data_IF_150648189797
#
_entry.id   IF_150648189797
#
_cell.length_a   1.000
_cell.length_b   1.000
_cell.length_c   1.000
_cell.angle_alpha   90.00
_cell.angle_beta   90.00
_cell.angle_gamma   90.00
#
_symmetry.space_group_name_H-M   'P 1'
#
loop_
_entity.id
_entity.type
_entity.pdbx_description
1 polymer ?
#
# COMPACT_ATOMS: atom_id res chain seq x y z
N UNK A 1 4.34 43.47 9.19
CA UNK A 1 3.15 41.98 9.28
C UNK A 1 4.18 40.75 9.50
N UNK A 2 3.95 39.48 10.46
CA UNK A 2 5.36 38.95 10.90
C UNK A 2 3.74 37.16 10.85
N UNK A 3 5.01 36.68 9.81
CA UNK A 3 4.75 35.40 9.48
C UNK A 3 5.53 34.14 10.51
N UNK A 4 5.24 33.42 11.30
CA UNK A 4 6.41 31.97 11.61
C UNK A 4 6.48 31.12 11.25
N UNK A 5 6.93 30.53 10.65
CA UNK A 5 7.37 29.08 10.01
C UNK A 5 8.29 28.03 10.80
N UNK A 6 6.86 27.05 10.96
CA UNK A 6 7.15 25.84 12.00
C UNK A 6 6.81 24.54 10.93
N UNK A 7 6.05 24.66 9.81
CA UNK A 7 5.40 23.92 8.89
C UNK A 7 5.30 23.97 7.52
N UNK A 8 5.43 23.18 6.55
CA UNK A 8 5.03 22.74 5.73
C UNK A 8 3.79 23.21 5.01
N UNK A 9 3.18 23.83 5.50
CA UNK A 9 1.62 24.77 5.24
C UNK A 9 2.16 26.12 5.15
N UNK A 10 2.94 26.76 5.28
CA UNK A 10 3.19 27.84 5.16
C UNK A 10 2.97 29.29 3.62
N UNK A 11 3.16 28.36 2.74
CA UNK A 11 2.56 28.84 1.83
C UNK A 11 1.40 29.73 1.44
N UNK A 12 0.57 29.52 2.40
CA UNK A 12 -0.75 29.81 2.34
C UNK A 12 -1.03 31.07 2.59
N UNK A 13 -0.02 30.88 4.09
CA UNK A 13 0.34 32.11 5.27
C UNK A 13 0.82 33.13 4.35
N UNK A 14 2.01 33.04 3.60
CA UNK A 14 2.31 33.64 2.71
C UNK A 14 2.18 34.15 1.71
N UNK A 15 1.27 33.36 0.91
CA UNK A 15 0.26 34.13 -0.11
C UNK A 15 -0.71 35.25 0.24
N UNK A 16 -1.05 35.05 1.43
CA UNK A 16 -2.22 35.85 1.93
C UNK A 16 -1.52 36.90 2.33
N UNK A 17 -0.07 37.11 3.34
CA UNK A 17 0.69 38.26 4.13
C UNK A 17 0.79 39.21 2.82
N UNK A 18 1.31 38.36 1.70
CA UNK A 18 1.77 39.05 0.07
C UNK A 18 0.52 40.20 -0.53
N UNK A 19 -0.68 39.63 0.12
CA UNK A 19 -1.97 40.33 -0.42
C UNK A 19 -1.96 41.05 0.24
N UNK A 20 -1.75 41.14 1.61
CA UNK A 20 -2.28 42.24 2.65
C UNK A 20 -0.95 43.14 2.58
N UNK A 21 0.30 42.83 2.42
CA UNK A 21 1.43 43.91 2.09
C UNK A 21 0.90 44.56 0.98
N UNK A 22 0.65 44.13 -0.07
CA UNK A 22 -0.04 44.90 -1.59
C UNK A 22 -0.68 45.65 -1.18
N UNK A 23 -1.95 45.70 -0.05
CA UNK A 23 -3.09 46.40 -0.17
C UNK A 23 -2.39 47.70 0.51
N UNK A 24 -1.83 46.98 1.86
CA UNK A 24 -1.11 48.01 3.38
C UNK A 24 0.16 49.03 2.58
N UNK A 25 0.71 48.08 1.43
CA UNK A 25 2.21 48.87 1.17
C UNK A 25 2.89 48.78 2.53
N UNK A 26 3.06 47.91 3.10
CA UNK A 26 3.76 47.45 4.21
C UNK A 26 4.82 46.43 3.82
N UNK A 27 5.67 46.91 4.57
CA UNK A 27 7.08 45.07 4.20
C UNK A 27 6.29 43.59 5.11
N UNK A 28 6.75 42.55 4.29
CA UNK A 28 6.62 41.20 5.18
C UNK A 28 7.41 40.83 5.62
N UNK A 29 7.68 40.39 6.86
CA UNK A 29 8.84 40.18 7.62
C UNK A 29 8.40 38.23 7.65
N UNK A 30 9.09 37.57 7.18
CA UNK A 30 9.04 35.96 7.72
C UNK A 30 10.38 35.42 8.71
N UNK A 31 9.38 35.04 9.65
CA UNK A 31 10.68 34.47 10.96
C UNK A 31 10.34 33.02 11.03
N UNK A 32 11.72 32.38 10.64
CA UNK A 32 11.81 30.69 11.53
C UNK A 32 12.50 30.98 12.46
N UNK A 33 12.16 30.06 13.36
CA UNK A 33 13.45 29.45 14.34
C UNK A 33 14.00 27.89 13.69
N UNK A 34 15.06 27.86 14.39
CA UNK A 34 16.67 27.29 14.29
C UNK A 34 16.86 26.31 15.59
N UNK A 35 17.11 25.49 15.34
CA UNK A 35 17.91 24.54 16.46
C UNK A 35 19.09 24.74 16.99
N UNK A 36 20.22 25.15 15.72
CA UNK A 36 21.28 24.98 15.65
C UNK A 36 21.41 26.94 15.75
N UNK A 37 22.93 27.52 16.29
CA UNK A 37 23.31 28.75 15.96
C UNK A 37 24.24 28.79 14.89
N UNK A 38 24.63 27.93 14.06
CA UNK A 38 25.30 27.84 12.99
C UNK A 38 24.95 28.57 11.56
N UNK A 39 25.98 29.35 11.27
CA UNK A 39 25.67 30.49 10.62
C UNK A 39 25.32 30.10 9.15
N UNK A 40 25.90 28.88 8.53
CA UNK A 40 25.12 28.09 7.38
C UNK A 40 23.91 27.65 7.59
N UNK A 41 23.87 27.22 8.64
CA UNK A 41 22.08 26.82 8.81
C UNK A 41 21.28 28.58 8.65
N UNK A 42 21.63 28.82 9.23
CA UNK A 42 21.03 30.79 9.40
C UNK A 42 20.78 30.91 8.08
N UNK A 43 21.71 30.93 7.11
CA UNK A 43 21.74 31.11 5.89
C UNK A 43 20.77 30.29 4.82
N UNK A 44 21.03 28.87 5.33
CA UNK A 44 20.07 27.99 4.51
C UNK A 44 18.58 28.23 4.39
N UNK A 45 18.36 28.16 6.03
CA UNK A 45 16.93 28.44 6.24
C UNK A 45 16.57 30.05 5.57
N UNK A 46 17.30 31.04 5.42
CA UNK A 46 17.22 32.47 4.93
C UNK A 46 17.07 32.41 3.51
N UNK A 47 17.92 31.18 2.85
CA UNK A 47 16.98 31.41 1.19
C UNK A 47 15.83 30.19 0.84
N UNK A 48 15.71 29.55 2.14
CA UNK A 48 14.51 28.36 1.97
C UNK A 48 13.14 29.69 2.24
N UNK A 49 13.50 30.54 3.13
CA UNK A 49 12.16 31.43 3.29
C UNK A 49 11.95 32.37 2.03
N UNK A 50 13.18 32.57 1.02
CA UNK A 50 13.22 33.37 -0.09
C UNK A 50 12.49 32.59 -1.08
N UNK A 51 12.37 31.36 -0.96
CA UNK A 51 12.25 30.83 -2.44
C UNK A 51 10.81 29.82 -1.87
N UNK A 52 9.95 29.99 -0.54
CA UNK A 52 8.73 29.91 -0.28
C UNK A 52 8.08 31.14 -0.81
N UNK A 53 8.66 32.18 -0.69
CA UNK A 53 8.38 33.98 -1.27
C UNK A 53 7.43 33.67 -2.84
N UNK A 54 8.87 33.10 -3.26
CA UNK A 54 8.60 33.43 -4.78
C UNK A 54 7.67 31.72 -5.18
N UNK A 55 7.48 31.06 -4.59
CA UNK A 55 6.58 30.08 -5.05
C UNK A 55 5.02 30.06 -4.29
N UNK A 56 5.04 31.34 -3.74
CA UNK A 56 3.62 31.77 -2.97
C UNK A 56 3.37 32.85 -3.83
N UNK A 57 4.06 33.49 -4.65
CA UNK A 57 3.99 34.45 -6.15
C UNK A 57 3.96 35.56 -5.12
N UNK A 58 4.81 35.68 -4.57
CA UNK A 58 4.89 37.88 -3.79
C UNK A 58 6.33 37.85 -4.16
N UNK A 59 6.64 39.37 -3.84
CA UNK A 59 7.09 39.94 -4.82
C UNK A 59 8.74 39.88 -3.75
N UNK A 60 9.69 39.38 -3.90
CA UNK A 60 10.87 39.43 -3.11
C UNK A 60 11.23 40.59 -2.55
N UNK A 61 11.27 41.81 -2.78
CA UNK A 61 11.20 42.97 -2.78
C UNK A 61 10.76 43.41 -1.68
N UNK A 62 9.46 43.08 -0.95
CA UNK A 62 8.85 43.56 -0.16
C UNK A 62 8.89 42.74 1.28
N UNK A 63 9.59 41.26 0.82
CA UNK A 63 10.08 40.07 1.76
C UNK A 63 11.48 40.29 2.81
N UNK A 64 11.41 40.31 3.98
CA UNK A 64 12.41 40.46 5.29
C UNK A 64 12.16 38.98 5.34
N UNK A 65 13.36 37.93 5.66
CA UNK A 65 14.09 37.31 6.14
C UNK A 65 14.35 37.28 7.72
N UNK A 66 13.76 36.46 8.22
CA UNK A 66 14.23 36.67 9.52
C UNK A 66 14.61 35.47 10.29
N UNK A 67 15.65 34.89 10.98
CA UNK A 67 16.21 33.71 11.61
C UNK A 67 16.45 34.30 12.87
N UNK A 68 16.18 32.81 14.04
CA UNK A 68 16.50 33.29 14.80
C UNK A 68 16.70 31.90 15.75
N UNK A 69 17.97 31.93 16.50
CA UNK A 69 18.29 30.47 16.88
C UNK A 69 17.46 30.32 18.44
N UNK A 70 17.47 28.78 18.91
CA UNK A 70 16.22 28.53 19.67
C UNK A 70 16.61 29.55 21.21
N UNK A 71 17.73 29.53 21.47
CA UNK A 71 18.22 29.96 22.89
C UNK A 71 17.90 31.46 23.06
N UNK A 72 17.83 32.07 21.96
CA UNK A 72 17.51 33.51 22.02
C UNK A 72 16.35 34.17 21.41
N UNK A 73 15.35 33.27 20.73
CA UNK A 73 14.55 33.30 19.89
C UNK A 73 13.26 33.27 19.92
N UNK A 74 13.03 33.49 21.23
CA UNK A 74 11.06 33.60 21.62
C UNK A 74 11.06 35.03 22.53
N UNK A 75 12.09 35.48 23.05
CA UNK A 75 11.92 36.85 23.55
C UNK A 75 12.17 37.90 22.91
N UNK A 76 13.13 37.36 21.24
CA UNK A 76 13.13 38.24 20.68
C UNK A 76 12.49 38.47 19.07
N UNK A 77 11.46 37.25 18.95
CA UNK A 77 9.97 37.35 18.60
C UNK A 77 9.35 38.35 19.09
N UNK A 78 8.78 38.10 20.45
CA UNK A 78 8.26 38.70 21.06
C UNK A 78 8.12 40.56 20.74
N UNK A 79 9.47 40.53 21.04
CA UNK A 79 10.25 41.85 20.97
C UNK A 79 9.19 42.77 19.03
N UNK A 80 9.33 41.86 18.63
CA UNK A 80 9.43 41.76 16.67
C UNK A 80 7.85 41.87 16.70
N UNK A 81 7.24 41.32 17.39
CA UNK A 81 5.47 41.20 17.12
C UNK A 81 4.90 42.14 18.03
N UNK A 82 5.63 42.54 18.90
CA UNK A 82 4.81 43.69 19.84
C UNK A 82 4.41 44.99 19.09
N UNK A 83 5.62 45.31 18.09
CA UNK A 83 5.01 46.61 17.03
C UNK A 83 4.46 46.36 16.07
N UNK A 84 3.79 45.04 16.13
CA UNK A 84 3.35 44.90 14.47
C UNK A 84 1.83 44.67 14.32
N UNK A 85 1.17 45.73 13.77
CA UNK A 85 -0.48 45.24 13.70
C UNK A 85 -1.29 43.62 12.92
N UNK A 86 -0.24 42.71 13.04
CA UNK A 86 -0.65 41.44 12.37
C UNK A 86 0.13 40.27 12.23
N UNK A 87 0.04 39.20 13.10
CA UNK A 87 0.97 38.41 13.11
C UNK A 87 0.25 36.91 12.35
N UNK A 88 0.88 36.40 11.09
CA UNK A 88 0.10 35.44 11.10
C UNK A 88 0.72 33.69 11.56
N UNK A 89 -0.01 33.14 12.03
CA UNK A 89 0.57 32.19 12.38
C UNK A 89 0.12 30.30 12.08
N UNK A 90 0.94 29.91 11.70
CA UNK A 90 0.32 28.19 11.29
C UNK A 90 -0.82 27.60 12.30
N UNK A 91 -1.78 26.82 11.88
CA UNK A 91 -2.52 25.83 12.84
C UNK A 91 -1.57 25.33 13.43
N UNK A 92 -0.78 24.53 12.96
CA UNK A 92 0.00 23.68 14.38
C UNK A 92 0.86 24.56 15.41
N UNK A 93 1.16 25.48 15.79
CA UNK A 93 1.87 26.01 16.39
C UNK A 93 1.07 26.51 17.57
N UNK A 94 -0.03 25.75 17.98
CA UNK A 94 -0.80 25.79 18.92
C UNK A 94 0.07 26.74 20.37
N UNK A 95 1.28 25.99 20.80
CA UNK A 95 2.01 26.02 21.93
C UNK A 95 2.33 27.92 21.89
N UNK A 96 3.05 28.21 20.36
CA UNK A 96 3.74 29.78 19.97
C UNK A 96 1.87 30.65 19.90
N UNK A 97 1.31 30.17 19.65
CA UNK A 97 -0.30 31.14 19.42
C UNK A 97 -0.51 31.29 21.06
N UNK A 98 -0.25 30.49 21.99
CA UNK A 98 -0.38 30.77 23.35
C UNK A 98 0.11 31.66 23.76
N UNK A 99 1.50 31.31 23.72
CA UNK A 99 2.15 32.08 24.55
C UNK A 99 2.76 33.47 23.96
N UNK A 100 2.40 33.43 22.50
CA UNK A 100 1.93 35.34 22.19
C UNK A 100 1.35 35.85 22.48
N UNK A 101 -0.67 35.27 22.83
CA UNK A 101 -1.22 36.26 23.23
C UNK A 101 -0.92 36.77 24.63
N UNK A 102 -0.48 35.58 25.58
CA UNK A 102 -0.30 35.66 27.18
C UNK A 102 0.78 36.76 27.01
N UNK A 103 2.44 36.99 26.37
CA UNK A 103 3.05 38.16 26.14
C UNK A 103 2.93 39.22 25.59
N UNK A 104 2.36 39.77 24.53
CA UNK A 104 2.22 40.71 24.16
C UNK A 104 0.55 41.31 24.81
N UNK A 105 0.84 42.61 24.29
CA UNK A 105 -0.35 43.66 25.04
C UNK A 105 -1.29 44.08 23.60
N UNK A 106 -1.08 43.92 22.16
CA UNK A 106 -2.01 44.09 21.26
C UNK A 106 -1.98 43.28 20.21
N UNK A 107 -1.94 41.90 20.22
CA UNK A 107 -1.35 41.40 18.83
C UNK A 107 -3.16 41.11 18.31
N UNK A 108 -3.11 41.63 17.04
CA UNK A 108 -4.02 40.39 16.05
C UNK A 108 -3.49 39.53 15.63
N UNK A 109 -3.64 38.26 16.09
CA UNK A 109 -3.51 37.02 15.51
C UNK A 109 -4.56 36.78 14.58
N UNK A 110 -3.93 36.30 13.27
CA UNK A 110 -4.82 35.72 12.18
C UNK A 110 -4.04 34.09 12.10
N UNK A 111 -4.89 33.48 12.75
CA UNK A 111 -4.82 32.11 12.82
C UNK A 111 -5.24 31.27 10.65
N UNK A 112 -4.26 31.28 10.14
CA UNK A 112 -4.19 30.94 8.42
C UNK A 112 -4.82 29.02 8.48
N UNK A 113 -5.38 28.79 8.73
CA UNK A 113 -5.95 27.46 8.22
C UNK A 113 -6.21 27.32 6.78
N UNK A 114 -5.78 26.57 5.47
CA UNK A 114 -6.06 25.86 4.14
C UNK A 114 -7.30 25.36 4.50
N UNK A 115 -8.25 25.77 5.07
CA UNK A 115 -10.09 24.64 5.14
C UNK A 115 -10.01 23.70 3.68
N UNK A 116 -9.89 22.43 3.47
CA UNK A 116 -10.45 21.74 2.46
C UNK A 116 -11.56 22.13 1.60
N UNK A 117 -11.96 22.28 0.04
CA UNK A 117 -13.21 22.71 -0.13
C UNK A 117 -13.93 21.52 0.10
N UNK A 118 -14.95 21.40 1.15
CA UNK A 118 -15.36 20.89 1.24
C UNK A 118 -17.30 21.39 1.11
N UNK A 119 -17.48 21.29 -1.08
CA UNK A 119 -18.59 21.32 -1.23
C UNK A 119 -18.96 19.30 -1.07
N UNK A 120 -19.56 19.22 -0.11
CA UNK A 120 -19.64 18.05 0.57
C UNK A 120 -20.92 17.63 -0.88
N UNK A 121 -20.97 16.88 -1.64
CA UNK A 121 -21.97 16.22 -2.52
C UNK A 121 -22.08 14.33 -2.28
N UNK A 122 -23.51 14.42 -1.53
CA UNK A 122 -24.44 12.55 -1.66
C UNK A 122 -23.98 11.94 -0.68
N UNK A 123 -22.87 12.11 0.48
CA UNK A 123 -23.30 11.11 1.52
C UNK A 123 -23.19 11.69 2.54
N UNK A 124 -23.94 11.84 3.37
CA UNK A 124 -24.53 12.54 4.40
C UNK A 124 -24.42 11.72 5.88
N UNK A 125 -23.83 10.37 5.35
CA UNK A 125 -24.06 9.46 6.57
C UNK A 125 -22.67 8.67 6.70
N UNK A 126 -21.49 9.38 6.48
CA UNK A 126 -20.30 8.04 7.28
C UNK A 126 -20.69 8.56 8.73
N UNK A 127 -20.52 7.24 9.58
CA UNK A 127 -20.74 6.99 10.80
C UNK A 127 -19.49 7.53 11.45
N UNK A 128 -19.62 7.95 12.67
CA UNK A 128 -18.80 9.35 13.22
C UNK A 128 -18.11 8.57 13.85
N UNK A 129 -17.86 6.72 13.68
CA UNK A 129 -16.66 5.90 14.34
C UNK A 129 -15.81 5.69 13.00
N UNK A 130 -16.04 6.21 11.54
CA UNK A 130 -14.90 6.32 10.55
C UNK A 130 -14.10 7.38 10.49
N UNK A 131 -12.63 7.13 11.37
CA UNK A 131 -11.62 8.83 11.52
C UNK A 131 -11.12 9.18 10.24
N UNK A 132 -11.80 10.63 10.06
CA UNK A 132 -11.38 11.13 8.64
C UNK A 132 -9.82 11.71 8.79
N UNK A 133 -8.68 11.15 7.39
CA UNK A 133 -7.18 11.79 7.59
C UNK A 133 -7.11 12.82 7.91
N UNK A 134 -5.84 13.05 8.30
CA UNK A 134 -5.61 14.47 8.68
C UNK A 134 -4.78 14.84 7.45
N UNK A 135 -4.58 16.39 7.67
CA UNK A 135 -3.70 16.63 5.86
C UNK A 135 -2.45 16.06 5.76
N UNK A 136 -1.31 16.35 7.07
CA UNK A 136 -0.45 15.79 6.64
C UNK A 136 -0.36 13.75 6.54
N UNK A 137 -0.73 13.16 7.57
CA UNK A 137 -1.41 12.03 6.43
C UNK A 137 -1.75 11.56 4.59
N UNK A 138 -2.80 12.40 4.93
CA UNK A 138 -3.10 12.92 3.21
C UNK A 138 -1.93 12.89 2.37
N UNK A 139 -1.28 13.71 2.78
CA UNK A 139 -0.04 13.92 2.03
C UNK A 139 0.98 13.03 1.92
N UNK A 140 1.39 12.84 2.93
CA UNK A 140 1.96 11.30 2.69
C UNK A 140 1.72 10.01 2.02
N UNK A 141 0.69 10.22 2.33
CA UNK A 141 -0.26 8.94 1.32
C UNK A 141 -0.24 8.99 -0.33
N UNK A 142 -0.75 10.57 -0.38
CA UNK A 142 -0.57 10.58 -1.99
C UNK A 142 1.18 10.60 -2.53
N UNK A 143 1.94 10.91 -1.79
CA UNK A 143 3.33 11.14 -2.09
C UNK A 143 4.08 9.98 -2.66
N UNK A 144 3.86 8.80 -1.39
CA UNK A 144 3.98 7.50 -1.37
C UNK A 144 3.47 6.69 -2.51
N UNK A 145 2.05 7.06 -2.86
CA UNK A 145 1.29 6.60 -4.19
C UNK A 145 1.62 6.70 -5.18
N UNK A 146 1.79 7.95 -5.51
CA UNK A 146 2.03 8.61 -6.70
C UNK A 146 3.41 8.32 -7.04
N UNK A 147 4.78 8.51 -5.98
CA UNK A 147 6.17 7.41 -6.57
C UNK A 147 6.22 6.45 -6.96
N UNK A 148 5.29 5.65 -5.88
CA UNK A 148 5.44 4.41 -5.90
C UNK A 148 4.49 3.52 -7.01
N UNK A 149 3.87 4.04 -7.22
CA UNK A 149 2.96 3.58 -8.32
C UNK A 149 3.92 4.21 -9.95
N UNK A 150 5.24 4.44 -10.55
CA UNK A 150 5.62 4.69 -11.08
C UNK A 150 6.44 3.52 -11.81
N UNK A 151 7.14 3.24 -12.99
CA UNK A 151 7.67 2.67 -13.50
C UNK A 151 8.72 2.72 -13.34
N UNK A 152 9.84 2.67 -11.71
CA UNK A 152 11.30 3.20 -11.95
C UNK A 152 12.27 1.93 -12.39
N UNK A 153 13.41 2.29 -12.28
CA UNK A 153 14.34 1.24 -12.15
C UNK A 153 14.68 0.25 -10.59
N UNK A 154 13.43 0.59 -9.95
CA UNK A 154 14.29 0.40 -8.32
C UNK A 154 13.13 -0.83 -7.92
N UNK A 155 11.70 -0.18 -8.86
CA UNK A 155 10.52 -0.98 -8.68
C UNK A 155 10.17 -2.45 -9.73
N UNK A 156 11.13 -2.08 -10.99
CA UNK A 156 11.93 -3.60 -12.12
C UNK A 156 12.47 -4.50 -10.89
N UNK A 157 13.87 -3.74 -10.41
CA UNK A 157 15.09 -4.51 -9.82
C UNK A 157 14.38 -4.99 -8.67
N UNK A 158 13.44 -4.95 -7.81
CA UNK A 158 13.15 -5.27 -6.57
C UNK A 158 12.12 -6.60 -7.04
N UNK A 159 11.31 -6.09 -8.27
CA UNK A 159 10.32 -6.90 -8.23
C UNK A 159 11.08 -7.85 -9.29
N UNK A 160 12.05 -7.76 -9.82
CA UNK A 160 12.74 -9.04 -10.98
C UNK A 160 13.60 -10.25 -9.99
N UNK A 161 14.04 -9.78 -8.93
CA UNK A 161 14.38 -10.39 -7.61
C UNK A 161 13.32 -11.16 -7.06
N UNK A 162 12.41 -10.33 -6.73
CA UNK A 162 11.43 -11.16 -5.93
C UNK A 162 10.73 -12.31 -6.64
N UNK A 163 10.16 -12.16 -8.10
CA UNK A 163 10.18 -13.36 -9.20
C UNK A 163 11.17 -13.97 -9.20
N UNK A 164 12.17 -14.16 -8.87
CA UNK A 164 13.33 -15.83 -9.05
C UNK A 164 12.57 -15.99 -7.84
N UNK A 165 13.22 -15.06 -6.46
CA UNK A 165 12.94 -15.96 -5.24
C UNK A 165 11.67 -16.37 -4.71
N UNK A 166 10.75 -16.25 -5.08
CA UNK A 166 9.57 -16.80 -5.79
C UNK A 166 9.67 -18.33 -6.42
N UNK A 167 10.37 -17.80 -7.49
CA UNK A 167 10.06 -19.27 -8.34
C UNK A 167 10.74 -20.09 -7.61
N UNK A 168 12.11 -19.89 -6.95
CA UNK A 168 12.75 -20.87 -6.42
C UNK A 168 11.81 -21.26 -4.91
N UNK A 169 11.62 -20.40 -3.97
CA UNK A 169 10.72 -20.92 -3.35
C UNK A 169 9.36 -21.81 -3.45
N UNK A 170 8.43 -21.59 -4.63
CA UNK A 170 8.11 -22.38 -5.40
C UNK A 170 8.37 -23.91 -5.80
N UNK A 171 9.21 -23.64 -6.52
CA UNK A 171 9.95 -24.91 -6.73
C UNK A 171 10.68 -25.92 -5.73
N UNK A 172 10.95 -25.33 -4.77
CA UNK A 172 11.34 -25.91 -3.56
C UNK A 172 10.72 -26.32 -2.56
N UNK A 173 9.46 -25.87 -2.94
CA UNK A 173 8.21 -25.96 -2.15
C UNK A 173 8.42 -25.81 -0.36
N UNK A 174 8.84 -24.65 -0.41
CA UNK A 174 9.12 -23.95 0.77
C UNK A 174 8.16 -22.44 0.62
N UNK A 175 7.20 -22.76 1.86
CA UNK A 175 6.23 -21.60 2.31
C UNK A 175 6.90 -20.40 2.74
N UNK A 176 7.91 -20.63 3.11
CA UNK A 176 9.13 -19.62 3.87
C UNK A 176 9.60 -18.35 3.11
N UNK A 177 10.60 -18.96 2.31
CA UNK A 177 10.80 -18.48 0.93
C UNK A 177 9.94 -17.31 0.36
N UNK A 178 8.44 -18.55 -0.20
CA UNK A 178 7.42 -17.97 -0.48
C UNK A 178 6.98 -16.57 -0.04
N UNK A 179 6.91 -16.68 1.38
CA UNK A 179 6.46 -15.14 2.22
C UNK A 179 7.68 -14.34 2.03
N UNK A 180 8.77 -14.70 2.32
CA UNK A 180 9.91 -13.95 2.09
C UNK A 180 9.65 -13.00 0.76
N UNK A 181 9.66 -13.85 -0.48
CA UNK A 181 9.28 -13.06 -1.76
C UNK A 181 8.20 -11.93 -1.85
N UNK A 182 7.31 -12.11 -1.24
CA UNK A 182 5.97 -10.76 -0.74
C UNK A 182 6.34 -10.06 -0.44
N UNK A 183 7.84 -9.84 0.47
CA UNK A 183 8.19 -8.58 1.20
C UNK A 183 8.85 -7.89 0.27
N UNK A 184 9.34 -8.05 -0.62
CA UNK A 184 10.55 -7.56 -1.32
C UNK A 184 9.46 -6.71 -2.62
N UNK A 185 8.09 -7.26 -2.86
CA UNK A 185 7.33 -6.94 -3.87
C UNK A 185 6.74 -6.09 -3.98
N UNK A 186 7.26 -5.03 -4.71
CA UNK A 186 6.61 -3.42 -4.71
C UNK A 186 5.46 -3.11 -5.50
N UNK A 187 4.74 -4.52 -5.66
CA UNK A 187 3.62 -4.71 -6.77
C UNK A 187 2.13 -4.26 -5.85
N UNK A 188 2.24 -4.02 -4.68
CA UNK A 188 1.01 -3.85 -3.61
C UNK A 188 0.48 -2.02 -4.28
N UNK A 189 1.55 -1.50 -4.17
CA UNK A 189 2.12 0.04 -4.27
C UNK A 189 0.66 0.72 -5.40
N UNK A 190 1.16 0.31 -6.73
CA UNK A 190 0.91 0.38 -7.80
C UNK A 190 -0.77 0.29 -8.31
N UNK A 191 -1.26 -1.21 -7.04
CA UNK A 191 -2.26 -1.65 -7.28
C UNK A 191 -3.27 -0.44 -6.52
N UNK A 192 -3.26 -0.45 -5.16
CA UNK A 192 -3.56 0.69 -4.22
C UNK A 192 -3.89 2.06 -4.53
N UNK A 193 -2.56 2.51 -5.70
CA UNK A 193 -2.60 4.02 -6.31
C UNK A 193 -3.23 4.21 -7.12
N UNK A 194 -4.09 2.92 -7.87
CA UNK A 194 -5.10 2.71 -9.04
C UNK A 194 -6.28 3.36 -7.87
N UNK A 195 -6.43 2.25 -6.82
CA UNK A 195 -7.50 2.72 -6.05
C UNK A 195 -7.33 4.28 -5.81
N UNK A 196 -6.47 4.72 -5.57
CA UNK A 196 -6.64 6.17 -5.05
C UNK A 196 -6.84 6.96 -6.39
N UNK A 197 -6.24 6.57 -7.67
CA UNK A 197 -6.52 7.09 -8.75
C UNK A 197 -8.11 7.23 -8.95
N UNK A 198 -8.84 5.87 -8.60
CA UNK A 198 -10.32 5.89 -9.09
C UNK A 198 -11.37 6.76 -8.09
N UNK A 199 -10.60 6.38 -6.55
CA UNK A 199 -11.20 7.62 -5.76
C UNK A 199 -11.13 9.16 -5.46
N UNK A 200 -9.93 9.72 -6.62
CA UNK A 200 -9.64 11.13 -7.05
C UNK A 200 -10.24 11.40 -8.20
N UNK A 201 -10.91 10.29 -9.00
CA UNK A 201 -11.16 10.76 -10.22
C UNK A 201 -9.35 11.50 -11.15
N UNK A 202 -8.55 10.97 -11.09
CA UNK A 202 -7.25 11.43 -11.41
C UNK A 202 -6.72 10.09 -12.65
N UNK A 203 -7.30 9.99 -13.53
CA UNK A 203 -7.21 9.45 -14.66
C UNK A 203 -5.30 9.21 -15.14
N UNK A 204 -4.88 10.39 -15.08
CA UNK A 204 -3.40 10.09 -14.72
C UNK A 204 -2.59 9.09 -14.24
N UNK A 205 -2.88 9.46 -12.94
CA UNK A 205 -2.52 8.45 -11.78
C UNK A 205 -2.73 6.87 -12.10
N UNK A 206 -4.06 6.80 -12.88
CA UNK A 206 -4.74 5.46 -13.07
C UNK A 206 -4.14 4.77 -13.85
N UNK A 207 -3.67 5.43 -15.16
CA UNK A 207 -2.87 5.33 -16.53
C UNK A 207 -1.59 4.68 -15.97
N UNK A 208 -0.99 5.83 -15.39
CA UNK A 208 0.85 4.99 -14.36
C UNK A 208 0.72 4.18 -14.11
N UNK A 209 -0.59 3.69 -12.68
CA UNK A 209 -0.41 2.32 -12.03
C UNK A 209 -0.53 0.95 -12.69
N UNK A 210 -1.60 1.56 -13.59
CA UNK A 210 -2.01 0.33 -14.98
C UNK A 210 -0.88 -0.28 -15.80
N UNK A 211 -0.59 0.76 -16.18
CA UNK A 211 0.92 0.51 -16.76
C UNK A 211 2.17 -0.21 -15.74
N UNK A 212 2.41 -0.07 -14.46
CA UNK A 212 3.54 -0.68 -13.67
C UNK A 212 2.40 -2.29 -13.58
N UNK A 213 1.18 -2.14 -13.79
CA UNK A 213 1.10 -3.63 -12.97
C UNK A 213 1.11 -4.38 -14.13
N UNK A 214 0.68 -3.88 -15.44
CA UNK A 214 1.08 -4.87 -16.84
C UNK A 214 2.92 -4.80 -16.83
N UNK A 215 3.43 -4.24 -16.48
CA UNK A 215 4.67 -4.62 -16.94
C UNK A 215 5.62 -5.20 -15.98
N UNK A 216 4.89 -5.21 -14.56
CA UNK A 216 5.56 -5.80 -13.42
C UNK A 216 5.05 -7.26 -14.09
N UNK A 217 3.68 -7.75 -14.64
CA UNK A 217 2.51 -8.79 -15.36
C UNK A 217 3.70 -9.42 -15.59
N UNK A 218 3.68 -8.98 -16.95
CA UNK A 218 4.62 -9.50 -17.93
C UNK A 218 5.96 -9.75 -17.51
N UNK A 219 6.94 -9.11 -16.70
CA UNK A 219 8.19 -9.39 -16.14
C UNK A 219 8.34 -10.41 -15.75
N UNK A 220 7.17 -10.47 -14.41
CA UNK A 220 7.67 -11.64 -13.05
C UNK A 220 7.04 -12.71 -14.47
N UNK A 221 5.98 -12.95 -14.95
CA UNK A 221 5.90 -13.90 -15.80
C UNK A 221 6.41 -14.92 -16.30
N UNK A 222 7.42 -13.63 -17.35
CA UNK A 222 8.73 -14.28 -18.42
C UNK A 222 9.63 -14.53 -17.53
N UNK A 223 10.35 -14.05 -16.09
CA UNK A 223 11.05 -14.21 -15.10
C UNK A 223 10.35 -15.84 -14.98
N UNK A 224 9.49 -16.02 -14.77
CA UNK A 224 9.70 -17.49 -13.67
C UNK A 224 9.04 -18.53 -14.64
N UNK A 225 8.88 -18.19 -15.95
CA UNK A 225 8.33 -19.09 -16.75
C UNK A 225 10.12 -19.26 -17.62
N UNK A 226 10.98 -18.57 -17.72
CA UNK A 226 12.53 -18.89 -17.94
C UNK A 226 13.53 -19.56 -16.77
N UNK A 227 13.17 -19.39 -15.80
CA UNK A 227 13.73 -19.51 -14.01
C UNK A 227 13.09 -21.38 -14.50
N UNK A 228 11.81 -21.64 -14.52
CA UNK A 228 11.12 -22.90 -14.45
C UNK A 228 11.87 -23.62 -15.69
N UNK A 229 12.07 -23.14 -17.26
CA UNK A 229 12.66 -23.83 -18.17
C UNK A 229 13.83 -24.46 -17.87
N UNK A 230 14.89 -23.57 -16.97
CA UNK A 230 16.30 -24.11 -17.16
C UNK A 230 16.14 -25.39 -15.88
N UNK A 231 15.05 -25.10 -14.85
CA UNK A 231 15.40 -26.36 -13.55
C UNK A 231 15.38 -27.35 -14.12
N UNK A 232 15.90 -28.08 -13.76
CA UNK A 232 15.80 -30.02 -13.66
C UNK A 232 15.18 -30.46 -12.88
N UNK A 233 14.04 -31.29 -13.24
CA UNK A 233 12.94 -31.82 -12.55
C UNK A 233 11.78 -31.22 -12.33
N UNK A 234 10.76 -31.42 -13.84
CA UNK A 234 9.96 -30.32 -14.00
C UNK A 234 8.60 -31.21 -13.76
N UNK A 235 8.82 -31.53 -11.96
CA UNK A 235 7.69 -31.82 -11.33
C UNK A 235 6.83 -30.26 -10.45
N UNK A 236 5.48 -30.32 -10.58
CA UNK A 236 4.71 -29.45 -9.97
C UNK A 236 4.69 -29.68 -8.56
N UNK A 237 5.23 -29.29 -7.89
CA UNK A 237 5.34 -28.67 -6.06
C UNK A 237 3.51 -28.29 -5.63
N UNK A 238 3.62 -28.76 -4.37
CA UNK A 238 2.72 -28.36 -3.40
C UNK A 238 1.91 -26.71 -3.49
N UNK A 239 3.06 -26.11 -3.34
CA UNK A 239 2.96 -24.94 -3.33
C UNK A 239 2.50 -24.39 -4.75
N UNK A 240 2.88 -24.75 -6.04
CA UNK A 240 2.67 -24.86 -7.11
C UNK A 240 0.95 -24.93 -7.53
N UNK A 241 1.11 -26.33 -7.21
CA UNK A 241 -0.61 -26.68 -7.43
C UNK A 241 -1.73 -25.81 -6.14
N UNK A 242 -1.11 -25.48 -5.24
CA UNK A 242 -2.07 -24.71 -3.97
C UNK A 242 -2.52 -23.56 -4.85
N UNK A 243 -1.58 -23.34 -6.02
CA UNK A 243 -2.40 -21.92 -6.30
C UNK A 243 -3.38 -21.66 -7.33
N UNK A 244 -3.20 -23.05 -8.45
CA UNK A 244 -4.38 -23.28 -8.96
C UNK A 244 -5.61 -23.79 -9.01
N UNK A 245 -6.01 -23.56 -7.87
CA UNK A 245 -7.55 -24.40 -7.38
C UNK A 245 -7.82 -23.03 -6.18
N UNK A 246 -7.78 -21.63 -6.98
CA UNK A 246 -8.68 -20.86 -6.00
C UNK A 246 -10.21 -20.83 -5.81
N UNK A 247 -10.74 -20.66 -4.73
CA UNK A 247 -12.02 -20.64 -4.28
C UNK A 247 -12.75 -19.41 -3.90
N UNK A 248 -13.43 -18.91 -3.71
CA UNK A 248 -14.38 -18.35 -3.59
C UNK A 248 -14.22 -17.27 -2.11
N UNK A 249 -13.22 -18.64 -0.93
CA UNK A 249 -12.75 -17.71 0.39
C UNK A 249 -12.08 -16.81 0.07
N UNK A 250 -11.06 -17.19 -1.47
CA UNK A 250 -9.67 -16.73 -1.83
C UNK A 250 -10.09 -14.99 -1.63
N UNK A 251 -11.30 -14.55 -2.64
CA UNK A 251 -11.93 -13.85 -3.10
C UNK A 251 -12.41 -12.90 -1.83
N UNK A 252 -13.35 -13.22 -0.97
CA UNK A 252 -13.47 -13.07 0.90
C UNK A 252 -12.13 -12.71 1.27
N UNK A 253 -11.08 -13.19 1.59
CA UNK A 253 -9.98 -12.80 1.89
C UNK A 253 -9.23 -11.64 1.16
N UNK A 254 -9.31 -11.41 -0.25
CA UNK A 254 -8.84 -10.49 -1.01
C UNK A 254 -9.25 -9.39 -0.72
N UNK A 255 -10.88 -9.14 -0.70
CA UNK A 255 -12.09 -7.97 -0.66
C UNK A 255 -11.25 -7.79 1.05
N UNK A 256 -11.28 -8.09 1.92
CA UNK A 256 -11.13 -7.71 3.15
C UNK A 256 -9.73 -7.36 3.79
N UNK A 257 -8.66 -7.74 3.38
CA UNK A 257 -7.49 -7.54 3.07
C UNK A 257 -6.92 -6.29 2.31
N UNK A 258 -7.93 -6.07 1.46
CA UNK A 258 -7.05 -4.60 0.36
C UNK A 258 -7.98 -3.39 1.21
N UNK A 259 -9.02 -3.62 1.99
CA UNK A 259 -9.57 -3.26 2.95
C UNK A 259 -8.51 -2.34 3.77
N UNK A 260 -7.98 -3.41 4.53
CA UNK A 260 -7.17 -3.36 5.52
C UNK A 260 -6.03 -2.96 5.38
N UNK A 261 -5.26 -3.20 4.15
CA UNK A 261 -4.06 -2.55 3.37
C UNK A 261 -4.15 -0.67 3.14
N UNK A 262 -5.29 -0.47 2.60
CA UNK A 262 -5.51 0.76 1.89
C UNK A 262 -5.88 1.51 3.30
N UNK A 263 -6.15 1.03 4.60
CA UNK A 263 -6.72 1.54 5.91
C UNK A 263 -5.53 1.82 6.51
N UNK A 264 -4.51 0.69 6.70
CA UNK A 264 -3.37 0.74 7.66
C UNK A 264 -2.41 1.43 6.43
N UNK A 265 -1.84 1.47 4.97
CA UNK A 265 -1.29 2.36 4.48
C UNK A 265 -2.15 4.11 4.79
N UNK A 266 -3.45 4.77 4.54
CA UNK A 266 -3.62 5.78 5.16
C UNK A 266 -3.67 6.48 6.25
N UNK A 267 -2.80 5.24 7.60
CA UNK A 267 -2.55 5.61 8.94
C UNK A 267 -1.16 5.41 8.76
N UNK A 268 -0.31 6.01 9.19
CA UNK A 268 1.34 6.03 9.56
C UNK A 268 1.60 5.34 11.11
N UNK A 269 0.57 4.99 11.90
CA UNK A 269 0.44 4.69 13.27
C UNK A 269 0.41 2.65 13.17
N UNK A 270 0.20 2.28 12.01
CA UNK A 270 -0.35 1.24 11.83
C UNK A 270 0.49 0.11 10.72
N UNK A 271 2.00 0.76 11.08
CA UNK A 271 2.75 -0.13 9.72
C UNK A 271 2.70 -1.36 9.69
N UNK A 272 2.77 -2.14 10.95
CA UNK A 272 2.91 -3.46 10.63
C UNK A 272 1.52 -4.27 10.55
N UNK A 273 0.55 -3.91 10.12
CA UNK A 273 -0.92 -4.30 9.39
C UNK A 273 -0.70 -4.26 8.34
N UNK A 274 0.08 -3.29 7.43
CA UNK A 274 0.43 -3.52 5.99
C UNK A 274 1.07 -4.62 5.34
N UNK A 275 2.15 -4.74 6.18
CA UNK A 275 2.98 -6.17 5.61
C UNK A 275 1.79 -7.84 6.22
N UNK A 276 1.42 -7.80 7.28
CA UNK A 276 0.32 -8.72 7.03
C UNK A 276 -0.98 -8.79 6.06
N UNK A 277 -1.09 -7.74 5.76
CA UNK A 277 -2.51 -7.58 4.39
C UNK A 277 -1.18 -8.02 2.89
N UNK A 278 -0.16 -7.59 2.57
CA UNK A 278 0.69 -7.85 1.65
C UNK A 278 0.67 -9.38 1.41
N UNK A 279 1.60 -10.16 2.62
CA UNK A 279 1.08 -11.62 2.70
C UNK A 279 -0.17 -12.26 2.44
N UNK A 280 -1.42 -11.54 3.10
CA UNK A 280 -2.58 -12.09 2.80
C UNK A 280 -2.91 -11.94 1.44
N UNK A 281 -2.75 -11.05 0.45
CA UNK A 281 -3.06 -10.85 -0.26
C UNK A 281 -2.04 -11.23 -1.72
N UNK A 282 -0.90 -12.08 -1.19
CA UNK A 282 -0.10 -12.60 -1.69
C UNK A 282 0.01 -12.88 -3.67
N UNK A 283 0.33 -11.64 -4.10
CA UNK A 283 -0.03 -11.21 -5.39
C UNK A 283 1.38 -12.11 -6.84
N UNK A 284 2.70 -11.82 -6.12
CA UNK A 284 4.09 -12.30 -6.72
C UNK A 284 3.56 -13.94 -7.24
N UNK A 285 3.47 -14.42 -5.90
CA UNK A 285 3.45 -16.33 -5.88
C UNK A 285 2.57 -16.89 -6.94
N UNK A 286 1.26 -16.16 -7.23
CA UNK A 286 0.51 -16.81 -8.11
C UNK A 286 0.79 -16.55 -9.26
N UNK A 287 1.27 -15.22 -9.65
CA UNK A 287 1.64 -14.98 -10.79
C UNK A 287 3.13 -16.13 -11.27
N UNK A 288 4.02 -16.13 -10.45
CA UNK A 288 5.18 -17.32 -10.43
C UNK A 288 4.57 -18.71 -10.95
N UNK A 289 3.89 -18.80 -10.44
CA UNK A 289 2.89 -20.53 -10.60
C UNK A 289 2.22 -20.10 -11.83
N UNK A 290 1.34 -19.06 -12.49
CA UNK A 290 1.12 -19.53 -13.89
C UNK A 290 2.55 -19.53 -14.75
N UNK A 291 3.33 -18.79 -14.82
CA UNK A 291 4.33 -19.07 -15.17
C UNK A 291 5.76 -20.55 -15.03
N UNK A 292 5.61 -21.13 -13.99
CA UNK A 292 5.85 -22.30 -13.73
C UNK A 292 5.13 -23.55 -14.45
N UNK A 293 3.48 -22.99 -14.06
CA UNK A 293 2.57 -24.21 -14.94
C UNK A 293 2.78 -23.83 -16.31
N UNK A 294 3.27 -23.01 -17.15
CA UNK A 294 2.98 -22.53 -18.79
C UNK A 294 4.25 -24.14 -18.64
N UNK A 295 5.38 -23.29 -18.04
CA UNK A 295 6.94 -23.91 -18.37
C UNK A 295 6.26 -25.36 -18.31
N UNK A 296 5.80 -25.97 -17.37
CA UNK A 296 5.23 -27.67 -17.11
C UNK A 296 4.44 -28.07 -18.04
N UNK A 297 3.72 -27.09 -18.96
CA UNK A 297 2.40 -27.40 -19.61
C UNK A 297 1.22 -27.91 -18.97
N UNK A 298 1.00 -27.65 -17.55
CA UNK A 298 0.09 -27.83 -16.71
C UNK A 298 -1.04 -26.59 -16.79
N UNK A 299 -1.59 -26.66 -17.96
CA UNK A 299 -2.39 -25.38 -18.24
C UNK A 299 -3.55 -24.93 -17.43
N UNK A 300 -4.28 -26.33 -16.66
CA UNK A 300 -4.97 -26.27 -15.76
C UNK A 300 -4.61 -25.36 -14.48
N UNK A 301 -3.75 -25.70 -14.10
CA UNK A 301 -3.41 -25.00 -13.04
C UNK A 301 -2.88 -23.76 -13.36
N UNK A 302 -2.37 -23.20 -14.71
CA UNK A 302 -2.40 -22.05 -14.80
C UNK A 302 -3.05 -20.85 -15.09
N UNK A 303 -4.26 -21.83 -15.38
CA UNK A 303 -5.80 -20.82 -15.54
C UNK A 303 -5.96 -20.55 -14.00
N UNK A 304 -6.16 -21.51 -13.46
CA UNK A 304 -6.65 -21.37 -11.59
C UNK A 304 -5.32 -20.31 -11.34
N UNK A 305 -4.09 -20.49 -11.41
CA UNK A 305 -3.18 -19.14 -10.98
C UNK A 305 -3.57 -18.30 -11.30
N UNK A 306 -4.04 -17.94 -12.64
CA UNK A 306 -4.17 -16.46 -13.12
C UNK A 306 -5.12 -15.70 -12.95
N UNK A 307 -6.42 -16.78 -12.62
CA UNK A 307 -7.70 -16.64 -12.24
C UNK A 307 -7.25 -15.75 -10.99
N UNK A 308 -7.16 -16.47 -9.82
CA UNK A 308 -6.55 -15.91 -8.70
C UNK A 308 -5.88 -14.68 -8.79
N UNK A 309 -4.77 -14.76 -9.34
CA UNK A 309 -4.32 -12.88 -9.49
C UNK A 309 -5.05 -11.99 -9.90
N UNK A 310 -5.92 -12.17 -11.07
CA UNK A 310 -7.08 -11.31 -11.46
C UNK A 310 -7.86 -10.65 -10.24
N UNK A 311 -8.32 -11.79 -10.09
CA UNK A 311 -9.22 -11.52 -8.54
C UNK A 311 -8.66 -10.62 -7.64
N UNK A 312 -7.42 -11.01 -7.18
CA UNK A 312 -6.80 -10.00 -6.17
C UNK A 312 -6.57 -8.44 -6.26
N UNK A 313 -6.21 -8.85 -8.02
CA UNK A 313 -5.61 -7.19 -8.67
C UNK A 313 -7.03 -6.70 -8.20
N UNK A 314 -8.25 -7.02 -8.70
CA UNK A 314 -9.45 -6.37 -8.79
C UNK A 314 -9.60 -6.04 -7.91
N UNK A 315 -10.11 -6.52 -6.67
CA UNK A 315 -10.08 -6.53 -5.29
C UNK A 315 -9.40 -5.65 -4.24
N UNK A 316 -8.25 -5.77 -4.94
CA UNK A 316 -7.07 -4.27 -3.96
C UNK A 316 -7.38 -2.65 -5.04
N UNK A 317 -7.77 -2.82 -6.10
CA UNK A 317 -8.19 -1.97 -7.11
C UNK A 317 -9.85 -1.30 -6.48
N UNK A 318 -10.67 -2.05 -6.28
CA UNK A 318 -12.15 -1.81 -6.08
C UNK A 318 -11.90 -1.56 -4.15
N UNK A 319 -11.48 -2.26 -3.56
CA UNK A 319 -11.37 -2.18 -1.87
C UNK A 319 -10.38 -0.76 -1.79
N UNK A 320 -9.27 -0.34 -2.46
CA UNK A 320 -8.76 0.67 -2.24
C UNK A 320 -9.45 2.12 -2.32
N UNK A 321 -10.57 1.88 -3.59
CA UNK A 321 -10.73 3.13 -4.09
C UNK A 321 -12.14 3.38 -3.05
N UNK A 322 -12.94 2.09 -2.50
CA UNK A 322 -14.11 1.97 -1.57
C UNK A 322 -12.96 2.72 -0.40
N UNK A 323 -12.39 2.36 0.40
CA UNK A 323 -11.81 2.41 1.16
C UNK A 323 -10.95 4.20 1.31
N UNK A 324 -10.73 4.13 0.19
CA UNK A 324 -10.18 5.99 0.22
C UNK A 324 -11.46 6.87 -0.02
N UNK A 325 -12.76 6.20 -0.51
CA UNK A 325 -13.87 7.40 -0.81
C UNK A 325 -14.42 7.23 0.87
N UNK A 326 -14.61 6.39 1.34
CA UNK A 326 -14.98 6.18 2.86
C UNK A 326 -13.87 7.51 4.20
N UNK A 327 -13.00 7.02 3.95
CA UNK A 327 -12.00 8.07 4.46
C UNK A 327 -11.91 9.24 4.07
N UNK A 328 -13.12 9.88 3.36
CA UNK A 328 -13.06 11.06 2.55
C UNK A 328 -12.40 11.43 1.25
N UNK A 329 -11.14 10.52 0.90
CA UNK A 329 -10.30 11.06 0.00
C UNK A 329 -11.26 11.17 -1.52
N UNK A 330 -11.12 12.73 -1.58
CA UNK A 330 -11.68 13.33 -2.88
C UNK A 330 -10.80 13.73 -3.68
N UNK A 331 -11.16 14.22 -5.24
CA UNK A 331 -9.87 15.01 -5.90
C UNK A 331 -10.48 15.65 -5.95
N UNK A 332 -10.03 17.08 -6.71
CA UNK A 332 -10.81 18.11 -7.22
C UNK A 332 -12.01 17.91 -8.00
N UNK A 333 -12.77 19.09 -7.97
CA UNK A 333 -13.93 18.83 -8.62
C UNK A 333 -13.82 18.59 -10.23
N UNK A 334 -14.72 17.05 -10.11
CA UNK A 334 -14.07 16.64 -11.56
C UNK A 334 -14.86 16.65 -12.63
N UNK A 335 -14.87 16.86 -13.98
CA UNK A 335 -14.91 17.29 -15.38
C UNK A 335 -15.94 15.76 -15.40
N UNK A 336 -17.24 16.37 -15.95
CA UNK A 336 -18.01 15.69 -16.21
C UNK A 336 -17.45 14.07 -17.16
N UNK A 337 -16.38 14.06 -17.55
CA UNK A 337 -15.57 13.34 -18.30
C UNK A 337 -14.51 12.24 -17.79
N UNK A 338 -14.24 12.92 -16.41
CA UNK A 338 -13.58 12.07 -15.25
C UNK A 338 -14.67 11.16 -14.38
N UNK A 339 -15.56 12.32 -14.66
CA UNK A 339 -16.43 11.28 -13.67
C UNK A 339 -16.91 10.14 -14.26
N UNK A 340 -17.21 10.32 -15.97
CA UNK A 340 -17.84 9.20 -16.55
C UNK A 340 -17.08 8.06 -16.30
N UNK A 341 -15.62 8.55 -16.46
CA UNK A 341 -14.21 7.35 -16.82
C UNK A 341 -14.26 6.86 -15.39
N UNK A 342 -14.21 7.18 -14.02
CA UNK A 342 -14.77 6.40 -12.84
C UNK A 342 -15.74 5.76 -12.88
N UNK A 343 -16.87 6.08 -13.06
CA UNK A 343 -17.54 5.32 -13.24
C UNK A 343 -18.03 3.99 -13.93
N UNK A 344 -17.67 4.12 -15.23
CA UNK A 344 -17.10 3.15 -16.32
C UNK A 344 -16.36 2.16 -15.94
N UNK A 345 -15.48 2.46 -15.36
CA UNK A 345 -14.02 1.70 -14.29
C UNK A 345 -14.61 1.11 -13.40
N UNK A 346 -14.85 1.21 -12.46
CA UNK A 346 -15.52 1.13 -11.33
C UNK A 346 -16.65 -0.25 -12.04
N UNK A 347 -17.82 0.12 -12.81
CA UNK A 347 -18.52 -0.89 -13.38
C UNK A 347 -17.92 -2.07 -14.07
N UNK A 348 -17.16 -1.46 -14.62
CA UNK A 348 -16.13 -2.31 -15.66
C UNK A 348 -15.46 -3.62 -14.06
N UNK A 349 -15.17 -2.96 -13.64
CA UNK A 349 -14.23 -3.78 -12.36
C UNK A 349 -14.90 -4.54 -11.37
N UNK A 350 -16.61 -4.30 -11.33
CA UNK A 350 -17.39 -5.24 -10.45
C UNK A 350 -18.12 -5.94 -11.43
N UNK A 351 -17.95 -5.72 -12.76
CA UNK A 351 -18.79 -6.90 -13.77
C UNK A 351 -17.22 -7.68 -14.08
N UNK A 352 -16.46 -8.02 -13.37
CA UNK A 352 -15.29 -8.40 -13.49
C UNK A 352 -15.40 -9.45 -12.56
N UNK A 353 -14.98 -8.91 -11.46
CA UNK A 353 -15.13 -9.70 -10.09
C UNK A 353 -16.79 -10.18 -9.69
N UNK A 354 -17.78 -10.03 -10.50
CA UNK A 354 -18.95 -11.22 -10.73
C UNK A 354 -18.97 -12.37 -11.76
N UNK A 355 -17.93 -12.31 -12.98
CA UNK A 355 -17.57 -13.05 -13.89
C UNK A 355 -16.57 -13.88 -13.52
N UNK A 356 -15.57 -13.51 -12.54
CA UNK A 356 -14.74 -14.12 -12.30
C UNK A 356 -15.10 -14.70 -10.46
N UNK A 357 -16.22 -14.53 -10.13
CA UNK A 357 -16.78 -15.48 -8.83
C UNK A 357 -17.44 -16.47 -9.19
N UNK A 358 -18.18 -16.62 -10.62
CA UNK A 358 -18.70 -17.65 -11.12
C UNK A 358 -17.78 -19.01 -11.30
N UNK A 359 -16.34 -18.91 -11.41
CA UNK A 359 -15.69 -20.22 -11.62
C UNK A 359 -15.35 -20.37 -10.21
N UNK A 360 -14.90 -19.35 -9.70
CA UNK A 360 -14.63 -19.68 -7.96
C UNK A 360 -15.69 -20.70 -7.46
N UNK A 361 -17.05 -20.15 -7.15
CA UNK A 361 -17.86 -20.58 -6.58
C UNK A 361 -18.37 -21.83 -7.31
N UNK A 362 -18.05 -22.45 -8.63
CA UNK A 362 -17.75 -23.79 -8.85
C UNK A 362 -16.78 -24.45 -8.88
N UNK A 363 -15.46 -23.89 -8.39
CA UNK A 363 -14.35 -24.53 -7.45
C UNK A 363 -14.97 -24.80 -6.10
N UNK A 364 -15.35 -23.84 -5.46
CA UNK A 364 -16.16 -24.59 -4.25
C UNK A 364 -16.50 -25.37 -4.31
N UNK A 365 -17.49 -25.26 -4.87
CA UNK A 365 -18.55 -26.76 -4.83
C UNK A 365 -18.29 -27.79 -4.83
N UNK A 366 -16.92 -27.73 -6.18
CA UNK A 366 -16.12 -29.05 -6.56
C UNK A 366 -14.98 -29.35 -5.07
N UNK A 367 -14.89 -28.66 -4.40
CA UNK A 367 -14.23 -28.76 -3.63
C UNK A 367 -14.61 -29.35 -2.01
N UNK A 368 -16.05 -28.71 -1.79
CA UNK A 368 -16.82 -29.58 -0.69
C UNK A 368 -17.36 -30.44 -1.44
N UNK A 369 -17.71 -30.78 -2.34
CA UNK A 369 -18.61 -31.73 -3.04
C UNK A 369 -17.45 -33.18 -3.19
N UNK A 370 -16.05 -32.64 -3.41
CA UNK A 370 -14.91 -34.07 -3.26
C UNK A 370 -14.55 -34.38 -1.37
N UNK A 371 -15.41 -33.61 -0.45
CA UNK A 371 -14.92 -33.54 0.48
C UNK A 371 -13.56 -33.00 0.92
N UNK A 372 -13.15 -32.35 2.10
CA UNK A 372 -12.27 -31.83 2.14
C UNK A 372 -11.10 -33.09 1.90
N UNK A 373 -9.92 -32.54 1.02
CA UNK A 373 -9.02 -33.84 0.58
C UNK A 373 -7.96 -33.67 1.77
N UNK A 374 -8.52 -35.10 2.28
CA UNK A 374 -7.43 -35.54 3.61
C UNK A 374 -6.82 -36.68 2.55
N UNK A 375 -5.34 -36.68 3.28
CA UNK A 375 -4.84 -38.19 2.47
C UNK A 375 -5.15 -39.29 3.08
N UNK A 376 -5.84 -40.07 1.76
CA UNK A 376 -6.43 -41.51 2.41
C UNK A 376 -5.67 -42.12 3.10
N UNK A 377 -4.45 -42.22 3.26
CA UNK A 377 -3.52 -42.47 4.33
C UNK A 377 -2.30 -41.90 4.89
N UNK A 378 -2.43 -41.09 5.73
CA UNK A 378 -1.29 -40.55 6.73
C UNK A 378 -0.31 -42.14 6.56
N UNK A 379 1.43 -41.29 6.75
CA UNK A 379 2.59 -42.17 6.88
C UNK A 379 2.51 -42.69 8.53
N UNK A 380 2.76 -43.99 8.29
CA UNK A 380 3.36 -44.52 10.24
C UNK A 380 4.06 -43.79 10.69
N UNK A 381 4.41 -43.82 11.83
CA UNK A 381 5.39 -43.50 12.95
C UNK A 381 6.89 -44.61 12.46
N UNK A 382 7.56 -43.23 12.69
CA UNK A 382 8.96 -43.65 12.23
C UNK A 382 9.38 -44.97 13.16
N UNK A 383 8.91 -45.25 14.66
CA UNK A 383 9.17 -46.75 15.20
C UNK A 383 8.47 -47.89 14.48
N UNK A 384 7.16 -47.54 13.70
CA UNK A 384 6.84 -48.60 13.14
C UNK A 384 7.54 -48.69 11.79
N UNK A 385 7.71 -47.82 11.20
CA UNK A 385 8.03 -48.36 9.84
C UNK A 385 9.74 -48.66 10.20
N UNK A 386 10.02 -48.53 11.39
CA UNK A 386 11.42 -49.67 11.29
C UNK A 386 11.23 -50.64 12.05
N UNK A 387 10.39 -50.99 12.27
CA UNK A 387 9.84 -52.52 12.66
C UNK A 387 9.17 -53.37 11.86
N UNK A 388 8.11 -52.51 10.71
CA UNK A 388 8.13 -53.30 9.56
C UNK A 388 9.20 -53.91 8.52
N UNK A 389 9.89 -52.65 8.28
CA UNK A 389 11.75 -52.99 7.73
C UNK A 389 12.07 -54.43 8.18
N UNK A 390 12.08 -54.24 9.46
CA UNK A 390 12.96 -55.24 10.49
C UNK A 390 12.43 -56.36 10.32
N UNK A 391 10.94 -56.74 10.42
CA UNK A 391 10.50 -57.92 10.41
C UNK A 391 10.46 -58.31 8.56
N UNK A 392 10.59 -57.27 7.53
CA UNK A 392 10.39 -58.06 6.00
C UNK A 392 11.88 -58.32 6.08
N UNK A 393 13.16 -57.44 6.73
CA UNK A 393 14.07 -57.96 5.86
C UNK A 393 14.46 -59.55 6.94
N UNK A 394 14.06 -59.95 8.10
CA UNK A 394 13.82 -61.32 8.38
C UNK A 394 13.34 -62.36 7.82
N UNK A 395 12.22 -62.14 6.73
CA UNK A 395 10.64 -62.87 6.72
C UNK A 395 11.44 -62.81 5.17
N UNK A 396 11.98 -64.32 4.43
CA UNK A 396 12.46 -64.44 3.30
C UNK A 396 10.69 -64.42 2.34
N UNK A 397 10.59 -63.80 1.11
CA UNK A 397 9.33 -64.09 0.46
C UNK A 397 8.25 -62.66 0.67
N UNK A 398 8.72 -62.21 1.81
CA UNK A 398 7.09 -61.29 2.43
C UNK A 398 7.52 -59.64 1.58
N UNK A 399 6.68 -59.24 0.63
CA UNK A 399 6.82 -57.89 0.37
C UNK A 399 5.65 -56.75 1.04
N UNK A 400 6.07 -55.64 1.22
CA UNK A 400 5.31 -54.63 1.28
C UNK A 400 4.60 -53.80 0.53
N UNK A 401 3.62 -53.84 0.42
CA UNK A 401 2.98 -53.86 -0.62
C UNK A 401 2.02 -52.06 -0.15
N UNK A 402 1.68 -51.86 0.78
CA UNK A 402 1.09 -50.94 1.33
C UNK A 402 0.92 -50.57 2.60
N UNK A 403 1.46 -49.28 3.37
CA UNK A 403 1.54 -49.14 4.87
C UNK A 403 0.87 -47.98 5.07
N UNK A 404 0.25 -47.80 5.65
CA UNK A 404 -0.48 -46.24 6.07
C UNK A 404 -1.58 -46.19 7.29
N UNK A 405 -1.73 -45.47 7.80
CA UNK A 405 -2.82 -45.10 8.57
C UNK A 405 -4.50 -44.14 8.12
N UNK A 406 -5.31 -44.93 8.11
CA UNK A 406 -6.40 -44.50 7.00
C UNK A 406 -7.32 -42.73 7.45
N UNK A 407 -7.47 -41.87 6.82
CA UNK A 407 -7.87 -40.68 7.05
C UNK A 407 -9.20 -41.18 7.68
N UNK A 408 -10.36 -41.80 7.34
CA UNK A 408 -11.26 -41.72 7.85
C UNK A 408 -11.94 -42.57 9.19
N UNK A 409 -10.91 -43.41 9.70
CA UNK A 409 -10.77 -43.26 11.72
C UNK A 409 -9.18 -43.37 11.64
N UNK A 410 -8.46 -42.54 12.24
CA UNK A 410 -7.34 -42.19 12.72
C UNK A 410 -6.64 -43.24 13.98
N UNK A 411 -7.67 -44.51 13.81
CA UNK A 411 -7.22 -45.59 15.10
C UNK A 411 -7.23 -46.84 14.21
N UNK A 412 -7.06 -46.69 13.05
CA UNK A 412 -7.19 -48.11 12.27
C UNK A 412 -5.51 -48.20 11.53
N UNK A 413 -4.89 -48.89 11.11
CA UNK A 413 -3.26 -49.28 10.29
C UNK A 413 -4.09 -49.89 9.74
N UNK A 414 -3.40 -49.95 8.47
CA UNK A 414 -3.49 -50.90 7.32
C UNK A 414 -2.34 -51.11 7.25
N UNK A 415 -1.77 -52.55 6.88
CA UNK A 415 -1.14 -53.60 6.57
C UNK A 415 -1.11 -54.24 5.91
N UNK A 416 -0.46 -54.31 4.22
CA UNK A 416 -0.48 -55.12 3.43
C UNK A 416 0.53 -56.08 3.14
N UNK A 417 0.75 -57.04 3.23
CA UNK A 417 2.09 -58.00 2.91
C UNK A 417 1.34 -59.02 1.54
N UNK A 418 2.36 -59.09 0.80
CA UNK A 418 2.07 -60.12 -0.45
C UNK A 418 3.00 -60.94 0.17
#
# INVERSE_FOLDING_TARGET
MVIAKESSHIRTAISLGGRLCNVSKKKLAIVSIVDDDEEEEMEATRREIMQAARDAGVDQKQVRPVVFSREEGLEDFIKLTDNQGLVLVDPDSRKLVRQLLDSTTHPTVGVVKRAPPLKTMGWKSTPTWVPRLSPADYADLIHTLRTGSKLSVDFLSMLAAAAVIATFGLLQDSPAVVIGSMLLAPLMTPMIGNGLALAQANAKLGKESAQSIVVGFLMTLAISFCVAMVTPGKEMTSQVIARGDPNLLDLGVAVFSSIAAAYALARPNIVGAVAGVAIATALVPPLCSVGISFAYKAYDNAVGAALLFFVNVVAIILGAAMTFRMLGVTGKAADKGQQRWVYRTVGLLILTVIVLAIPLERKLEAEIRRGKSQPSTFPLTVAVMDELNSFIDTSPGVELVAAGRSSQNAQRVNIVLS
#
